data_IF_598887636386
#
_entry.id   IF_598887636386
#
_cell.length_a   1.000
_cell.length_b   1.000
_cell.length_c   1.000
_cell.angle_alpha   90.00
_cell.angle_beta   90.00
_cell.angle_gamma   90.00
#
_symmetry.space_group_name_H-M   'P 1'
#
loop_
_entity.id
_entity.type
_entity.pdbx_description
1 polymer ?
#
# COMPACT_ATOMS: atom_id res chain seq x y z
N UNK A 1 -15.07 -20.70 -3.78
CA UNK A 1 -14.42 -20.16 -3.13
C UNK A 1 -14.39 -18.82 -3.27
N UNK A 2 -15.18 -17.61 -2.55
CA UNK A 2 -15.20 -16.44 -3.01
C UNK A 2 -14.11 -15.34 -2.46
N UNK A 3 -13.65 -14.78 -3.26
CA UNK A 3 -12.76 -14.05 -2.73
C UNK A 3 -13.01 -12.84 -3.14
N UNK A 4 -12.63 -12.04 -1.65
CA UNK A 4 -13.19 -10.69 -1.77
C UNK A 4 -12.56 -9.81 -2.69
N UNK A 5 -13.12 -8.69 -3.26
CA UNK A 5 -12.50 -7.85 -4.11
C UNK A 5 -13.11 -6.30 -4.18
N UNK A 6 -12.26 -5.19 -4.66
CA UNK A 6 -12.93 -4.03 -4.94
C UNK A 6 -12.46 -3.57 -5.97
N UNK A 7 -13.01 -3.26 -6.65
CA UNK A 7 -12.73 -2.15 -7.73
C UNK A 7 -12.65 -1.24 -7.63
N UNK A 8 -11.17 -0.48 -8.48
CA UNK A 8 -10.85 1.56 -7.92
C UNK A 8 -10.79 1.58 -9.58
N UNK A 9 -11.20 2.81 -9.95
CA UNK A 9 -10.71 3.03 -11.30
C UNK A 9 -9.64 4.35 -11.05
N UNK A 10 -8.41 4.32 -11.93
CA UNK A 10 -7.16 4.87 -11.44
C UNK A 10 -6.47 5.33 -13.05
N UNK A 11 -5.69 6.45 -12.87
CA UNK A 11 -4.89 6.72 -14.15
C UNK A 11 -3.75 5.76 -14.73
N UNK A 12 -4.26 4.75 -14.97
CA UNK A 12 -3.51 3.46 -15.29
C UNK A 12 -4.18 2.97 -17.09
N UNK A 13 -2.65 2.96 -17.50
CA UNK A 13 -2.68 2.67 -19.47
C UNK A 13 -3.54 1.00 -19.37
N UNK A 14 -3.61 0.30 -18.29
CA UNK A 14 -3.56 -1.20 -18.33
C UNK A 14 -3.72 -1.79 -16.63
N UNK A 15 -5.32 -2.05 -17.11
CA UNK A 15 -5.67 -3.13 -15.57
C UNK A 15 -5.05 -4.04 -14.81
N UNK A 16 -5.02 -3.62 -13.48
CA UNK A 16 -3.75 -4.07 -12.43
C UNK A 16 -4.90 -4.95 -11.58
N UNK A 17 -4.31 -6.54 -11.50
CA UNK A 17 -4.66 -7.29 -9.83
C UNK A 17 -3.42 -6.95 -9.00
N UNK A 18 -3.73 -6.60 -7.76
CA UNK A 18 -2.91 -6.37 -6.17
C UNK A 18 -3.81 -6.72 -5.14
N UNK A 19 -2.96 -7.61 -4.44
CA UNK A 19 -3.27 -8.60 -2.97
C UNK A 19 -3.16 -7.29 -2.13
N UNK A 20 -4.56 -6.84 -1.28
CA UNK A 20 -3.81 -5.67 -0.16
C UNK A 20 -4.78 -6.35 0.69
N UNK A 21 -3.98 -6.59 2.17
CA UNK A 21 -4.84 -7.18 3.62
C UNK A 21 -5.93 -8.31 3.15
N UNK A 22 -4.99 -9.30 2.36
CA UNK A 22 -6.37 -9.87 1.86
C UNK A 22 -7.50 -9.45 1.10
N UNK A 23 -7.19 -8.40 0.77
CA UNK A 23 -8.72 -8.47 -0.43
C UNK A 23 -7.72 -7.97 -1.86
N UNK A 24 -8.47 -8.74 -2.85
CA UNK A 24 -7.84 -8.19 -4.54
C UNK A 24 -8.54 -6.90 -4.56
N UNK A 25 -7.64 -6.44 -5.10
CA UNK A 25 -7.83 -5.05 -5.96
C UNK A 25 -7.59 -5.02 -7.38
N UNK A 26 -8.97 -4.40 -7.68
CA UNK A 26 -8.70 -4.63 -8.93
C UNK A 26 -8.88 -2.91 -9.83
N UNK A 27 -7.82 -2.79 -10.03
CA UNK A 27 -7.11 -1.40 -10.74
C UNK A 27 -7.68 -1.05 -11.96
N UNK A 28 -8.80 -0.25 -12.27
CA UNK A 28 -8.98 -0.12 -13.61
C UNK A 28 -8.72 0.71 -14.23
N UNK A 29 -8.54 1.23 -15.58
CA UNK A 29 -8.25 2.67 -16.24
C UNK A 29 -10.02 3.32 -16.56
N UNK A 30 -9.97 4.31 -16.77
CA UNK A 30 -11.67 4.91 -16.58
C UNK A 30 -12.19 4.30 -17.50
N UNK A 31 -11.63 4.17 -18.74
CA UNK A 31 -12.75 4.16 -19.94
C UNK A 31 -12.90 2.32 -19.62
N UNK A 32 -12.50 1.14 -18.48
CA UNK A 32 -12.97 0.14 -18.53
C UNK A 32 -14.02 0.08 -17.17
N UNK A 33 -14.98 -0.45 -17.57
CA UNK A 33 -16.67 -0.69 -16.79
C UNK A 33 -15.82 -1.98 -16.18
N UNK A 34 -15.77 -2.96 -16.66
CA UNK A 34 -16.29 -4.15 -16.35
C UNK A 34 -14.84 -5.05 -15.91
N UNK A 35 -14.61 -5.77 -14.69
CA UNK A 35 -13.67 -6.42 -14.45
C UNK A 35 -13.72 -7.88 -15.05
N UNK A 36 -14.68 -8.23 -15.70
CA UNK A 36 -14.92 -9.78 -15.70
C UNK A 36 -14.26 -10.44 -16.59
N UNK A 37 -13.70 -10.12 -17.90
CA UNK A 37 -12.60 -10.15 -18.32
C UNK A 37 -11.44 -10.45 -18.14
N UNK A 38 -10.76 -9.53 -17.34
CA UNK A 38 -9.67 -9.63 -16.81
C UNK A 38 -9.32 -10.53 -15.18
N UNK A 39 -10.42 -10.73 -14.69
CA UNK A 39 -10.75 -11.91 -13.40
C UNK A 39 -10.59 -13.17 -14.06
N UNK A 40 -11.28 -13.35 -15.63
CA UNK A 40 -11.73 -15.03 -16.10
C UNK A 40 -10.13 -15.43 -16.45
N UNK A 41 -9.30 -14.41 -17.30
CA UNK A 41 -8.26 -14.74 -17.73
C UNK A 41 -7.30 -14.68 -16.52
N UNK A 42 -7.13 -14.15 -15.75
CA UNK A 42 -6.21 -14.47 -14.31
C UNK A 42 -6.76 -15.27 -13.38
N UNK A 43 -7.84 -15.59 -13.16
CA UNK A 43 -8.16 -16.86 -12.77
C UNK A 43 -7.23 -17.49 -11.84
N UNK A 44 -6.45 -18.32 -12.54
CA UNK A 44 -5.66 -19.18 -11.85
C UNK A 44 -4.57 -18.32 -11.32
N UNK A 45 -4.56 -17.04 -11.71
CA UNK A 45 -3.04 -16.53 -10.75
C UNK A 45 -3.62 -16.35 -9.90
N UNK A 46 -5.09 -15.72 -9.68
CA UNK A 46 -5.53 -15.00 -8.34
C UNK A 46 -6.14 -16.16 -7.65
N UNK A 47 -6.68 -17.39 -7.80
CA UNK A 47 -5.94 -18.20 -7.12
C UNK A 47 -5.23 -19.29 -6.21
N UNK A 48 -3.81 -19.40 -7.39
CA UNK A 48 -2.59 -19.50 -6.95
C UNK A 48 -2.22 -18.41 -5.72
N UNK A 49 -2.25 -16.83 -6.30
CA UNK A 49 -2.08 -15.98 -5.15
C UNK A 49 -2.40 -16.08 -3.81
N UNK A 50 -3.56 -16.10 -3.96
CA UNK A 50 -4.73 -16.35 -2.97
C UNK A 50 -4.42 -17.48 -1.94
N UNK A 51 -4.15 -18.69 -2.54
CA UNK A 51 -3.92 -20.38 -1.46
C UNK A 51 -2.50 -19.65 -1.18
N UNK A 52 -1.38 -19.30 -1.84
CA UNK A 52 -0.15 -18.75 -1.40
C UNK A 52 -0.10 -17.84 -0.19
N UNK A 53 -0.99 -17.04 -0.23
CA UNK A 53 -1.22 -15.94 0.92
C UNK A 53 -1.64 -16.40 2.06
N UNK A 54 -2.66 -17.33 2.01
CA UNK A 54 -3.60 -17.91 2.96
C UNK A 54 -2.95 -18.75 3.65
N UNK A 55 -1.84 -19.33 3.10
CA UNK A 55 -0.65 -20.38 3.41
C UNK A 55 0.09 -19.67 4.48
N UNK A 56 0.76 -18.67 3.55
CA UNK A 56 1.86 -17.82 4.08
C UNK A 56 0.36 -16.94 5.78
N UNK A 57 -0.16 -16.54 5.53
CA UNK A 57 -1.02 -16.21 6.90
C UNK A 57 -0.99 -17.11 7.97
N UNK A 58 -1.88 -18.58 7.57
CA UNK A 58 -1.46 -19.57 8.27
C UNK A 58 -0.18 -19.89 9.13
N UNK A 59 1.12 -19.99 9.05
CA UNK A 59 2.24 -20.27 8.99
C UNK A 59 2.48 -19.19 9.29
N UNK A 60 2.57 -18.26 10.16
CA UNK A 60 2.38 -17.09 10.92
C UNK A 60 1.69 -16.55 12.00
N UNK A 61 0.88 -17.32 12.42
CA UNK A 61 0.15 -17.33 13.58
C UNK A 61 0.46 -16.36 14.48
N UNK A 62 -0.20 -15.50 14.34
CA UNK A 62 0.16 -14.17 15.53
C UNK A 62 -0.49 -14.31 16.94
N UNK A 63 0.60 -14.81 18.09
CA UNK A 63 0.09 -14.84 19.10
C UNK A 63 -0.98 -13.14 19.81
N UNK A 64 -2.14 -13.66 20.27
CA UNK A 64 -2.51 -12.15 21.41
C UNK A 64 -1.28 -11.50 21.41
N UNK A 65 -1.45 -10.04 20.57
CA UNK A 65 -0.48 -9.45 21.56
C UNK A 65 0.61 -8.67 20.18
N UNK A 66 1.40 -7.83 20.66
CA UNK A 66 2.35 -6.98 20.03
C UNK A 66 3.48 -8.15 19.43
N UNK A 67 3.95 -8.54 17.92
CA UNK A 67 5.68 -8.78 17.63
C UNK A 67 6.08 -7.48 17.70
N UNK A 68 6.92 -7.81 18.16
CA UNK A 68 8.58 -7.07 18.24
C UNK A 68 9.69 -8.17 18.30
N UNK A 69 10.24 -8.25 17.24
CA UNK A 69 11.80 -8.47 16.87
C UNK A 69 11.60 -10.19 16.85
N UNK A 70 10.14 -10.13 16.58
CA UNK A 70 9.86 -11.95 16.80
C UNK A 70 9.57 -12.97 18.22
N UNK A 71 9.51 -11.66 19.30
CA UNK A 71 9.10 -12.58 20.22
C UNK A 71 7.98 -11.48 20.37
N UNK A 72 6.73 -11.62 20.95
CA UNK A 72 5.07 -11.57 21.18
C UNK A 72 5.29 -10.32 22.66
N UNK A 73 5.16 -9.19 22.88
CA UNK A 73 4.56 -8.63 23.39
C UNK A 73 3.69 -8.17 24.40
N UNK A 74 2.70 -8.33 25.74
CA UNK A 74 1.67 -8.28 25.97
C UNK A 74 1.27 -6.35 26.12
N UNK A 75 -0.05 -5.96 25.72
CA UNK A 75 -0.25 -4.60 25.76
C UNK A 75 -1.25 -4.45 26.79
N UNK A 76 -0.93 -3.29 27.83
CA UNK A 76 -1.37 -3.38 28.91
C UNK A 76 -1.68 -1.62 28.62
N UNK A 77 -3.18 -1.37 28.95
CA UNK A 77 -3.79 0.07 28.98
C UNK A 77 -2.96 0.93 30.22
N UNK A 78 -2.60 1.77 30.02
CA UNK A 78 -2.30 3.23 31.29
C UNK A 78 -2.93 4.45 31.01
N UNK A 79 -3.68 4.75 31.90
CA UNK A 79 -4.55 6.27 32.23
C UNK A 79 -3.63 7.65 32.33
N UNK A 80 -2.76 7.27 32.75
CA UNK A 80 -1.84 8.32 33.91
C UNK A 80 -0.35 8.05 33.42
N UNK A 81 -0.14 7.34 33.18
CA UNK A 81 2.07 7.21 32.70
C UNK A 81 2.08 7.24 31.45
N UNK A 82 3.36 7.90 31.34
CA UNK A 82 3.65 7.81 29.84
C UNK A 82 3.75 6.46 29.26
N UNK A 83 3.44 6.29 27.59
CA UNK A 83 4.30 5.09 27.62
C UNK A 83 5.40 4.38 27.55
N UNK A 84 5.60 3.03 27.69
CA UNK A 84 6.66 2.59 28.15
C UNK A 84 6.58 1.03 27.23
N UNK A 85 7.78 0.80 26.98
CA UNK A 85 8.27 -0.48 26.44
C UNK A 85 9.60 -1.09 26.62
N UNK A 86 9.01 -1.84 28.03
CA UNK A 86 9.80 -2.76 28.79
C UNK A 86 10.39 -4.31 27.79
N UNK A 87 11.76 -4.35 27.61
CA UNK A 87 12.22 -5.18 26.60
C UNK A 87 12.14 -6.59 27.44
N UNK A 88 12.63 -6.44 28.84
CA UNK A 88 12.90 -7.64 29.51
C UNK A 88 11.82 -8.18 30.11
N UNK A 89 10.71 -7.61 30.45
CA UNK A 89 9.43 -7.78 30.81
C UNK A 89 8.54 -8.47 29.37
N UNK A 90 8.82 -7.64 28.45
CA UNK A 90 7.97 -8.19 26.69
C UNK A 90 6.87 -7.19 27.50
N UNK A 91 6.96 -6.08 28.04
CA UNK A 91 5.58 -5.30 28.12
C UNK A 91 5.41 -4.21 27.20
N UNK A 92 4.26 -3.87 26.55
CA UNK A 92 3.68 -2.38 26.40
C UNK A 92 2.95 -1.75 27.35
N UNK A 93 3.19 -0.48 27.96
CA UNK A 93 2.27 0.38 28.17
C UNK A 93 1.92 1.42 27.75
N UNK A 94 0.67 1.34 27.38
CA UNK A 94 0.24 2.95 26.37
C UNK A 94 -1.10 3.05 26.80
N UNK A 95 -1.79 4.23 26.68
CA UNK A 95 -2.95 4.74 25.87
C UNK A 95 -3.08 4.98 24.46
N UNK A 96 -3.77 3.88 23.59
CA UNK A 96 -3.41 4.06 22.34
C UNK A 96 -4.06 5.07 22.06
N UNK A 97 -5.33 5.60 22.19
CA UNK A 97 -5.48 6.69 21.95
C UNK A 97 -4.56 8.18 22.01
N UNK A 98 -3.91 8.21 22.77
CA UNK A 98 -3.34 9.65 23.28
C UNK A 98 -1.90 9.41 23.25
N UNK A 99 -1.10 8.13 23.08
CA UNK A 99 0.80 7.85 22.91
C UNK A 99 0.91 7.46 21.88
N UNK A 100 -0.26 7.35 20.79
CA UNK A 100 0.40 7.10 19.28
C UNK A 100 1.77 7.37 19.09
N UNK A 101 1.85 8.42 19.05
CA UNK A 101 3.28 9.58 18.43
C UNK A 101 4.33 9.01 19.18
N UNK A 102 4.25 9.14 20.33
CA UNK A 102 5.49 8.98 21.65
C UNK A 102 5.87 7.31 21.53
N UNK A 103 4.99 6.33 21.02
CA UNK A 103 5.11 4.94 20.78
C UNK A 103 5.60 4.77 19.71
N UNK A 104 5.47 5.60 18.29
CA UNK A 104 5.54 5.29 17.59
C UNK A 104 7.04 5.83 17.21
N UNK A 105 6.95 6.56 17.48
CA UNK A 105 8.78 7.41 18.20
C UNK A 105 9.95 6.43 18.82
N UNK A 106 9.59 5.57 19.76
CA UNK A 106 9.79 4.97 20.38
C UNK A 106 10.37 3.70 19.78
N UNK A 107 9.26 2.73 19.15
CA UNK A 107 9.41 1.87 18.44
C UNK A 107 10.66 2.15 16.95
N UNK A 108 10.48 3.29 16.54
CA UNK A 108 11.31 3.74 15.39
C UNK A 108 12.66 4.09 16.50
N UNK A 109 13.03 4.39 17.18
CA UNK A 109 14.16 4.42 18.01
C UNK A 109 14.89 3.12 18.04
N UNK A 110 13.97 2.09 18.83
CA UNK A 110 14.31 0.64 18.30
C UNK A 110 14.69 -0.05 17.17
N UNK A 111 13.85 0.16 15.91
CA UNK A 111 13.73 -0.57 15.02
C UNK A 111 15.72 0.33 14.39
N UNK A 112 15.93 1.24 14.80
CA UNK A 112 16.85 2.20 14.46
C UNK A 112 18.14 1.75 14.91
N UNK A 113 18.22 1.20 15.96
CA UNK A 113 19.59 0.43 16.90
C UNK A 113 19.51 -0.62 16.07
N UNK A 114 18.91 -1.16 15.97
CA UNK A 114 19.12 -3.03 15.35
C UNK A 114 19.11 -2.75 13.67
N UNK A 115 18.86 -1.85 13.49
CA UNK A 115 19.33 -1.38 11.73
C UNK A 115 19.88 -1.04 11.61
N UNK A 116 20.84 -0.32 12.55
CA UNK A 116 22.33 0.63 12.25
C UNK A 116 23.66 -0.78 12.79
N UNK A 117 23.15 -1.36 13.55
CA UNK A 117 23.95 -2.92 13.92
C UNK A 117 24.49 -3.70 12.62
N UNK A 118 22.98 -4.21 12.51
CA UNK A 118 22.93 -5.02 11.53
C UNK A 118 23.60 -4.30 9.72
N UNK A 119 23.31 -3.26 9.72
CA UNK A 119 23.70 -2.30 8.09
C UNK A 119 25.15 -2.51 8.61
N UNK A 120 26.40 -1.87 9.87
CA UNK A 120 27.23 -2.43 10.15
C UNK A 120 27.81 -3.77 10.03
N UNK A 121 27.35 -4.67 10.05
CA UNK A 121 28.13 -6.51 10.18
C UNK A 121 27.83 -6.73 8.40
N UNK A 122 27.01 -5.90 8.13
CA UNK A 122 26.63 -6.21 6.19
C UNK A 122 27.52 -4.89 5.54
N UNK A 123 27.75 -4.04 5.79
CA UNK A 123 28.55 -3.33 5.20
C UNK A 123 29.89 -3.98 5.20
N UNK A 124 30.76 -4.12 6.36
CA UNK A 124 32.12 -4.88 6.59
C UNK A 124 31.79 -6.13 5.64
N UNK A 125 30.75 -7.22 5.69
CA UNK A 125 30.59 -8.06 4.91
C UNK A 125 30.74 -7.62 3.11
N UNK A 126 30.30 -6.83 2.59
CA UNK A 126 29.62 -6.42 1.30
C UNK A 126 30.54 -5.39 1.09
N UNK A 127 31.38 -4.53 1.98
CA UNK A 127 32.63 -3.58 1.37
C UNK A 127 31.82 -2.28 0.56
N UNK A 128 30.37 -2.30 1.17
CA UNK A 128 29.95 -0.89 0.83
C UNK A 128 28.79 -0.58 1.91
N UNK A 129 28.89 0.93 2.15
CA UNK A 129 27.73 1.55 3.12
C UNK A 129 27.08 2.57 2.46
N UNK A 130 25.51 2.57 2.91
CA UNK A 130 24.61 3.37 2.49
C UNK A 130 24.79 4.82 2.88
N UNK A 131 23.94 5.70 2.27
CA UNK A 131 24.41 7.23 1.67
C UNK A 131 24.08 7.91 2.88
N UNK A 132 22.53 7.32 3.16
CA UNK A 132 22.05 7.75 4.57
C UNK A 132 20.64 6.74 4.70
N UNK A 133 20.30 6.24 6.18
CA UNK A 133 19.44 5.30 6.41
C UNK A 133 18.27 6.00 6.94
N UNK A 134 16.87 5.89 6.54
CA UNK A 134 15.94 6.27 6.92
C UNK A 134 15.01 5.04 7.20
N UNK A 135 13.98 5.48 8.27
CA UNK A 135 12.50 4.87 8.69
C UNK A 135 11.22 5.45 8.43
N UNK A 136 10.70 4.60 7.65
CA UNK A 136 9.49 5.01 6.83
C UNK A 136 8.42 4.52 7.01
N UNK A 137 7.32 5.07 6.87
CA UNK A 137 5.94 4.08 7.60
C UNK A 137 5.70 3.79 5.96
N UNK A 138 6.04 3.25 5.05
CA UNK A 138 6.03 2.98 3.32
C UNK A 138 4.50 1.66 3.45
N UNK A 139 3.33 1.91 2.39
CA UNK A 139 2.33 0.79 2.54
C UNK A 139 2.91 -0.28 1.88
N UNK A 140 3.60 -0.30 0.80
CA UNK A 140 3.84 -1.45 0.02
C UNK A 140 4.75 -1.95 0.12
N UNK A 141 6.03 -1.90 0.56
CA UNK A 141 7.05 -2.28 0.69
C UNK A 141 8.22 -2.32 2.50
N UNK A 142 8.39 -3.59 2.25
CA UNK A 142 9.55 -3.52 3.21
C UNK A 142 11.03 -2.54 3.26
N UNK A 143 11.47 -2.18 2.10
CA UNK A 143 13.00 -1.26 2.10
C UNK A 143 13.08 -0.86 1.16
N UNK A 144 13.58 0.08 0.26
CA UNK A 144 13.90 0.59 -0.79
C UNK A 144 15.35 1.33 -0.77
N UNK A 145 16.24 0.79 -1.94
CA UNK A 145 17.18 1.56 -2.04
C UNK A 145 17.38 2.78 -3.22
N UNK A 146 17.49 4.10 -3.57
CA UNK A 146 17.72 4.56 -4.36
C UNK A 146 19.51 4.66 -5.07
N UNK A 147 19.26 5.24 -6.16
CA UNK A 147 20.41 5.33 -6.89
C UNK A 147 21.50 6.51 -6.16
N UNK A 148 21.17 7.05 -4.97
CA UNK A 148 22.26 8.00 -4.73
C UNK A 148 22.13 6.72 -3.38
N UNK A 149 22.19 5.78 -3.12
CA UNK A 149 22.63 4.50 -2.00
C UNK A 149 21.28 4.91 -0.78
N UNK A 150 21.28 5.89 -0.68
CA UNK A 150 19.90 5.90 0.33
C UNK A 150 18.70 5.21 0.66
N UNK A 151 19.15 4.36 1.77
CA UNK A 151 18.35 3.47 2.17
C UNK A 151 16.63 3.80 3.06
N UNK A 152 15.67 3.41 2.86
CA UNK A 152 14.84 3.52 3.11
C UNK A 152 14.03 2.73 3.58
N UNK A 153 13.65 1.98 5.16
CA UNK A 153 13.20 0.60 5.51
C UNK A 153 12.02 1.12 6.37
N UNK A 154 11.01 0.48 6.19
CA UNK A 154 9.97 0.44 6.87
C UNK A 154 9.47 -0.13 7.99
N UNK A 155 9.21 0.88 9.32
CA UNK A 155 8.78 0.84 10.50
C UNK A 155 7.72 -0.44 10.58
N UNK A 156 7.61 -1.20 10.09
CA UNK A 156 6.90 -2.67 9.96
C UNK A 156 8.12 -3.63 9.90
N UNK A 157 8.91 -3.60 9.88
CA UNK A 157 10.28 -4.77 10.33
C UNK A 157 10.59 -5.01 11.87
N UNK A 158 10.04 -3.92 12.57
CA UNK A 158 10.25 -4.30 13.93
C UNK A 158 9.13 -4.99 14.16
N UNK A 159 7.97 -5.57 13.50
CA UNK A 159 7.31 -6.67 13.91
C UNK A 159 7.75 -8.22 13.25
N UNK A 160 9.11 -8.06 12.71
CA UNK A 160 9.25 -9.40 11.96
C UNK A 160 10.57 -9.84 13.11
N UNK A 161 10.35 -11.05 12.88
CA UNK A 161 11.92 -11.92 13.56
C UNK A 161 13.39 -11.31 13.22
N UNK A 162 14.13 -11.51 13.68
CA UNK A 162 15.48 -10.99 13.24
C UNK A 162 16.25 -11.53 12.17
N UNK A 163 16.65 -12.85 11.81
CA UNK A 163 16.13 -13.00 10.31
C UNK A 163 15.65 -12.64 9.21
N UNK A 164 14.30 -12.08 9.03
CA UNK A 164 14.12 -11.40 8.17
C UNK A 164 14.07 -9.94 8.27
N UNK A 165 14.36 -9.51 9.67
CA UNK A 165 14.99 -7.99 9.10
C UNK A 165 16.28 -8.08 8.27
N UNK A 166 17.51 -9.03 9.25
CA UNK A 166 18.29 -9.25 7.92
C UNK A 166 18.45 -9.24 6.99
N UNK A 167 17.57 -10.15 6.31
CA UNK A 167 17.39 -10.30 5.06
C UNK A 167 16.87 -9.37 4.25
N UNK A 168 15.95 -8.34 4.86
CA UNK A 168 15.72 -7.48 4.06
C UNK A 168 16.57 -5.96 4.05
N UNK A 169 17.31 -6.16 4.76
CA UNK A 169 18.49 -4.62 5.29
C UNK A 169 19.49 -5.22 4.24
N UNK A 170 19.83 -6.79 4.06
CA UNK A 170 20.78 -7.74 3.34
C UNK A 170 20.62 -7.17 1.76
N UNK A 171 19.49 -7.20 1.10
CA UNK A 171 18.75 -6.85 0.16
C UNK A 171 18.91 -5.86 -0.30
N UNK A 172 18.32 -4.34 0.63
CA UNK A 172 18.60 -3.36 -0.31
C UNK A 172 19.99 -2.95 -0.13
N UNK A 173 20.47 -3.27 1.15
CA UNK A 173 22.16 -3.15 0.77
C UNK A 173 22.74 -3.82 -0.84
N UNK A 174 22.44 -4.73 -0.76
CA UNK A 174 23.14 -5.28 -2.69
C UNK A 174 22.45 -4.54 -3.65
N UNK A 175 21.55 -4.05 -3.42
CA UNK A 175 21.22 -3.01 -4.67
C UNK A 175 22.32 -1.65 -4.54
N UNK A 176 23.03 -1.57 -3.40
CA UNK A 176 24.21 -0.63 -3.90
C UNK A 176 24.81 -0.82 -5.04
N UNK A 177 25.33 -2.35 -5.02
CA UNK A 177 26.51 -2.76 -5.86
C UNK A 177 25.34 -3.58 -7.13
N UNK A 178 24.54 -3.75 -6.86
CA UNK A 178 23.22 -4.68 -8.17
C UNK A 178 22.09 -3.75 -8.24
N UNK A 179 21.83 -3.44 -9.42
CA UNK A 179 20.56 -2.70 -9.73
C UNK A 179 19.59 -3.31 -10.01
N UNK A 180 19.87 -4.65 -10.38
CA UNK A 180 18.56 -5.45 -10.88
C UNK A 180 18.72 -6.87 -10.48
N UNK A 181 17.88 -7.35 -9.97
CA UNK A 181 17.40 -9.14 -9.55
C UNK A 181 18.05 -9.79 -10.58
N UNK A 182 19.54 -10.24 -11.63
CA UNK A 182 19.89 -10.80 -11.90
C UNK A 182 20.56 -12.02 -11.27
N UNK A 183 20.83 -13.11 -12.28
CA UNK A 183 21.37 -14.61 -11.56
C UNK A 183 23.16 -13.49 -10.36
N UNK A 184 23.70 -12.96 -10.47
CA UNK A 184 24.92 -12.45 -9.39
C UNK A 184 23.94 -12.14 -8.05
N UNK A 185 22.67 -11.23 -8.31
CA UNK A 185 21.82 -10.32 -7.30
C UNK A 185 21.90 -12.15 -6.65
N UNK A 186 21.40 -12.88 -6.87
CA UNK A 186 20.11 -13.85 -5.91
C UNK A 186 21.22 -14.96 -5.87
N UNK A 187 22.68 -15.57 -6.12
CA UNK A 187 23.89 -16.17 -5.71
C UNK A 187 23.97 -15.39 -4.73
N UNK A 188 24.34 -14.15 -4.32
CA UNK A 188 24.69 -13.41 -3.40
C UNK A 188 23.54 -13.40 -2.10
N UNK A 189 22.56 -13.21 -2.76
CA UNK A 189 21.56 -13.97 -1.73
C UNK A 189 21.72 -15.21 -0.87
N UNK A 190 21.67 -16.27 -1.56
CA UNK A 190 21.59 -17.64 -1.82
C UNK A 190 23.24 -17.96 -1.11
N UNK A 191 23.92 -17.13 -0.42
CA UNK A 191 25.30 -17.49 -0.08
C UNK A 191 25.60 -16.66 1.55
N UNK A 192 24.13 -15.87 1.49
CA UNK A 192 24.02 -15.70 3.07
C UNK A 192 22.88 -15.91 3.54
N UNK A 193 21.69 -16.44 2.57
CA UNK A 193 20.24 -16.70 2.80
C UNK A 193 20.23 -18.25 2.27
N UNK A 194 20.36 -18.85 2.64
CA UNK A 194 20.02 -20.29 1.90
C UNK A 194 19.02 -21.08 1.42
N UNK A 195 17.88 -20.34 2.56
CA UNK A 195 16.43 -20.29 2.99
C UNK A 195 15.37 -19.32 1.91
N UNK A 196 16.49 -18.25 1.36
CA UNK A 196 15.58 -16.98 0.52
C UNK A 196 14.26 -17.51 0.20
N UNK A 197 14.11 -18.78 -0.75
CA UNK A 197 12.32 -18.74 -1.14
C UNK A 197 11.87 -18.72 -0.11
N UNK A 198 11.82 -19.52 0.96
CA UNK A 198 11.23 -19.35 1.93
C UNK A 198 10.89 -18.06 2.90
N UNK A 199 11.89 -17.70 3.15
CA UNK A 199 11.94 -16.16 3.19
C UNK A 199 10.79 -15.01 2.75
N UNK A 200 11.19 -15.44 1.10
CA UNK A 200 10.46 -14.20 0.60
C UNK A 200 8.89 -14.56 0.17
N UNK A 201 8.47 -16.09 0.62
CA UNK A 201 7.21 -16.35 0.91
C UNK A 201 6.90 -15.78 2.37
N UNK A 202 7.33 -15.91 3.53
CA UNK A 202 7.44 -15.40 4.76
C UNK A 202 7.07 -14.37 5.04
N UNK A 203 7.67 -13.17 4.24
CA UNK A 203 7.75 -11.81 4.04
C UNK A 203 6.62 -11.31 3.52
N UNK A 204 5.72 -11.97 2.66
CA UNK A 204 4.43 -11.72 1.76
C UNK A 204 3.74 -12.26 3.21
N UNK A 205 3.18 -12.85 3.64
CA UNK A 205 2.36 -12.95 4.97
C UNK A 205 2.56 -12.59 6.27
N UNK A 206 3.98 -12.01 6.32
CA UNK A 206 4.12 -11.06 7.40
C UNK A 206 3.63 -9.84 6.88
N UNK A 207 3.66 -9.08 6.01
CA UNK A 207 3.21 -7.79 4.97
C UNK A 207 1.48 -7.60 5.64
N UNK A 208 0.92 -8.91 5.74
CA UNK A 208 -0.64 -9.02 5.96
C UNK A 208 -0.89 -8.45 7.59
N UNK A 209 -0.27 -9.23 8.33
CA UNK A 209 -0.28 -9.47 9.77
C UNK A 209 0.58 -7.71 10.47
N UNK A 210 1.66 -7.52 9.62
CA UNK A 210 2.04 -6.19 10.67
C UNK A 210 1.18 -5.10 10.20
N UNK A 211 0.27 -4.56 9.29
CA UNK A 211 -0.39 -4.13 8.86
C UNK A 211 -2.22 -3.90 9.76
N UNK A 212 -1.87 -5.37 10.15
CA UNK A 212 -3.08 -5.09 11.57
C UNK A 212 -2.62 -4.74 12.91
N UNK A 213 -1.17 -5.60 13.32
CA UNK A 213 -0.69 -4.78 14.36
C UNK A 213 -0.14 -3.71 14.79
N UNK A 214 0.51 -2.92 13.86
CA UNK A 214 0.69 -1.52 13.68
C UNK A 214 -0.70 -0.91 13.81
N UNK A 215 -1.95 -1.27 12.86
CA UNK A 215 -3.17 -0.30 13.06
C UNK A 215 -3.91 -0.81 14.32
N UNK A 216 -3.77 -1.68 14.86
CA UNK A 216 -4.51 -1.96 16.33
C UNK A 216 -3.26 -1.24 16.99
N UNK A 217 -2.27 -0.71 17.40
CA UNK A 217 -1.45 0.26 17.73
C UNK A 217 -2.04 1.78 17.84
N UNK A 218 -3.20 1.68 16.85
CA UNK A 218 -3.91 3.09 16.40
C UNK A 218 -5.36 2.90 16.67
N UNK A 219 -5.91 1.60 17.07
CA UNK A 219 -7.47 1.44 17.15
C UNK A 219 -7.49 0.71 18.79
N UNK A 220 -8.50 1.30 19.47
CA UNK A 220 -9.05 0.34 20.81
C UNK A 220 -9.41 -0.97 20.32
N UNK A 221 -9.15 -1.91 21.22
CA UNK A 221 -9.57 -3.35 20.72
C UNK A 221 -11.14 -3.43 20.84
N UNK A 222 -11.59 -2.68 19.98
CA UNK A 222 -13.30 -3.25 19.57
C UNK A 222 -13.09 -3.96 18.03
N UNK A 223 -13.32 -4.43 17.57
CA UNK A 223 -14.31 -5.38 16.57
C UNK A 223 -14.40 -6.83 17.08
N UNK A 224 -15.48 -7.56 17.21
CA UNK A 224 -15.76 -8.82 17.40
C UNK A 224 -16.12 -8.88 15.58
N UNK A 225 -16.27 -10.24 14.84
CA UNK A 225 -16.63 -10.15 13.46
C UNK A 225 -17.98 -9.70 13.89
N UNK A 226 -18.14 -8.95 13.08
CA UNK A 226 -19.77 -9.00 12.02
C UNK A 226 -19.34 -9.42 10.61
N UNK A 227 -20.17 -10.13 10.23
CA UNK A 227 -20.06 -10.85 8.96
C UNK A 227 -20.61 -9.85 8.14
N UNK A 228 -19.96 -9.51 6.54
CA UNK A 228 -20.13 -8.33 5.65
C UNK A 228 -21.75 -8.62 5.17
N UNK A 229 -22.30 -7.05 5.60
CA UNK A 229 -23.55 -6.95 4.92
C UNK A 229 -23.40 -6.64 3.56
N UNK A 230 -23.86 -7.74 2.49
CA UNK A 230 -24.31 -7.27 1.22
C UNK A 230 -25.24 -6.47 1.32
N UNK A 231 -24.84 -5.24 1.05
CA UNK A 231 -26.07 -4.39 0.63
C UNK A 231 -24.94 -3.03 -0.58
N UNK A 232 -25.46 -2.92 -1.55
CA UNK A 232 -24.50 -2.01 -2.88
C UNK A 232 -24.57 -0.69 -1.84
N UNK A 233 -23.56 0.18 -1.66
CA UNK A 233 -23.43 1.31 -1.11
C UNK A 233 -22.92 2.33 -1.98
N UNK A 234 -23.75 3.53 -2.45
CA UNK A 234 -23.71 4.35 -3.41
C UNK A 234 -22.02 4.65 -3.68
N UNK A 235 -21.58 4.76 -4.59
CA UNK A 235 -20.22 5.21 -4.88
C UNK A 235 -19.52 6.80 -4.33
N UNK A 236 -19.24 6.88 -2.93
CA UNK A 236 -18.87 8.19 -2.34
C UNK A 236 -17.30 8.55 -3.43
N UNK A 237 -17.61 9.03 -4.21
CA UNK A 237 -16.34 9.17 -5.49
C UNK A 237 -16.60 9.99 -6.88
N UNK A 238 -18.00 9.85 -7.16
CA UNK A 238 -18.47 10.31 -8.42
C UNK A 238 -18.64 11.86 -8.76
N UNK A 239 -18.33 12.61 -7.96
CA UNK A 239 -17.82 14.58 -8.47
C UNK A 239 -17.39 14.53 -9.58
N UNK A 240 -15.91 14.01 -9.63
CA UNK A 240 -14.99 14.43 -10.46
C UNK A 240 -14.80 13.72 -11.62
N UNK A 241 -15.25 12.02 -11.62
CA UNK A 241 -15.77 11.68 -12.87
C UNK A 241 -16.76 12.04 -13.93
N UNK A 242 -18.48 12.75 -12.92
CA UNK A 242 -18.90 13.74 -13.64
C UNK A 242 -18.63 15.01 -14.11
N UNK A 243 -17.95 15.40 -13.47
CA UNK A 243 -17.52 16.67 -14.15
C UNK A 243 -16.57 16.24 -15.21
N UNK A 244 -15.68 15.61 -15.53
CA UNK A 244 -14.89 14.97 -16.29
C UNK A 244 -15.79 14.91 -17.76
N UNK A 245 -17.25 13.70 -17.10
CA UNK A 245 -17.77 13.33 -18.72
C UNK A 245 -18.47 14.84 -19.20
N UNK A 246 -19.14 15.17 -18.44
CA UNK A 246 -19.91 17.06 -18.50
C UNK A 246 -18.98 17.85 -19.18
N UNK A 247 -17.99 17.95 -18.93
CA UNK A 247 -16.55 18.83 -19.25
C UNK A 247 -16.15 18.51 -21.01
N UNK A 248 -16.23 16.74 -21.42
CA UNK A 248 -15.71 16.63 -22.45
C UNK A 248 -17.02 16.98 -23.42
N UNK A 249 -18.32 16.54 -23.31
CA UNK A 249 -19.44 16.95 -23.68
C UNK A 249 -19.74 18.45 -24.17
N UNK A 250 -19.29 18.70 -23.25
CA UNK A 250 -19.18 20.59 -23.58
C UNK A 250 -18.36 21.28 -24.48
N UNK A 251 -17.24 20.69 -24.35
CA UNK A 251 -15.94 20.69 -25.36
C UNK A 251 -16.86 20.25 -25.76
N UNK A 252 -16.95 19.09 -27.33
CA UNK A 252 -17.31 18.83 -28.08
C UNK A 252 -18.42 20.01 -28.58
N UNK A 253 -19.57 20.02 -27.49
CA UNK A 253 -20.45 20.67 -28.80
C UNK A 253 -20.11 22.21 -28.81
N UNK A 254 -18.95 22.71 -28.10
CA UNK A 254 -18.93 23.83 -27.98
C UNK A 254 -17.52 24.44 -29.70
N UNK A 255 -16.97 22.92 -29.36
CA UNK A 255 -16.26 22.53 -30.99
C UNK A 255 -16.97 22.38 -32.41
N UNK A 256 -18.04 21.52 -32.28
CA UNK A 256 -18.81 21.70 -33.44
C UNK A 256 -19.14 22.61 -33.91
N UNK A 257 -20.11 23.54 -32.66
CA UNK A 257 -20.56 24.89 -33.06
C UNK A 257 -19.54 25.84 -33.97
N UNK A 258 -18.74 26.10 -33.51
CA UNK A 258 -17.37 27.23 -33.86
C UNK A 258 -17.22 26.06 -35.43
N UNK A 259 -16.82 25.12 -35.72
CA UNK A 259 -16.62 24.19 -36.98
C UNK A 259 -17.37 23.56 -37.38
N UNK A 260 -18.20 23.60 -38.13
CA UNK A 260 -19.79 23.08 -38.14
C UNK A 260 -19.26 22.19 -39.83
N UNK A 261 -18.06 22.46 -40.25
CA UNK A 261 -17.59 21.40 -41.29
C UNK A 261 -16.79 19.68 -40.83
N UNK A 262 -16.63 20.24 -39.57
CA UNK A 262 -15.65 19.30 -38.95
C UNK A 262 -17.39 17.80 -39.36
N UNK A 263 -16.65 16.99 -39.53
CA UNK A 263 -17.15 15.54 -40.14
C UNK A 263 -17.28 14.06 -39.42
N UNK A 264 -16.33 14.51 -38.51
CA UNK A 264 -16.52 13.66 -37.10
C UNK A 264 -15.55 14.06 -35.78
N UNK A 265 -16.36 13.54 -34.15
CA UNK A 265 -16.04 14.06 -33.38
C UNK A 265 -14.65 14.16 -32.84
N UNK A 266 -14.12 15.51 -32.36
CA UNK A 266 -12.97 16.01 -31.86
C UNK A 266 -12.27 14.81 -30.87
N UNK A 267 -10.87 15.36 -30.93
CA UNK A 267 -10.19 14.39 -30.05
C UNK A 267 -9.63 14.96 -29.00
N UNK A 268 -9.70 14.19 -27.37
CA UNK A 268 -9.68 15.14 -26.45
C UNK A 268 -8.01 15.74 -26.58
N UNK A 269 -7.07 15.48 -27.47
CA UNK A 269 -6.06 16.03 -28.00
C UNK A 269 -6.31 17.59 -28.68
N UNK A 270 -7.04 17.69 -29.58
CA UNK A 270 -7.66 18.56 -30.61
C UNK A 270 -8.49 19.59 -29.67
N UNK A 271 -9.42 19.14 -28.67
CA UNK A 271 -10.33 20.05 -27.75
C UNK A 271 -9.10 21.03 -26.64
N UNK A 272 -7.92 20.36 -26.60
CA UNK A 272 -6.75 21.00 -26.11
C UNK A 272 -6.47 21.99 -26.26
N UNK A 273 -5.83 21.40 -27.43
CA UNK A 273 -5.66 22.76 -28.33
C UNK A 273 -6.23 23.59 -28.64
N UNK A 274 -7.45 23.73 -28.97
CA UNK A 274 -8.29 24.57 -29.24
C UNK A 274 -8.78 25.33 -28.45
N UNK A 275 -8.85 24.80 -27.01
CA UNK A 275 -8.61 25.73 -25.77
C UNK A 275 -9.91 25.72 -25.40
N UNK A 276 -11.13 24.50 -25.85
CA UNK A 276 -12.42 24.37 -25.63
C UNK A 276 -12.59 23.76 -24.29
N UNK A 277 -11.58 23.04 -23.93
CA UNK A 277 -11.32 22.46 -22.23
C UNK A 277 -11.72 23.11 -21.00
N UNK A 278 -11.13 24.60 -21.35
CA UNK A 278 -11.10 25.42 -19.89
C UNK A 278 -12.37 26.07 -19.67
N UNK A 279 -12.88 26.22 -21.04
CA UNK A 279 -14.61 27.32 -20.90
C UNK A 279 -15.81 25.63 -20.48
N UNK A 280 -14.89 24.72 -21.32
CA UNK A 280 -16.11 23.52 -21.07
C UNK A 280 -16.15 23.17 -19.59
N UNK A 281 -15.06 23.25 -18.75
CA UNK A 281 -14.75 22.64 -17.46
C UNK A 281 -15.62 23.55 -16.39
N UNK A 282 -15.55 25.11 -16.75
CA UNK A 282 -16.59 26.07 -16.04
C UNK A 282 -18.13 25.92 -16.06
N UNK A 283 -18.38 25.64 -17.05
CA UNK A 283 -19.61 25.31 -17.55
C UNK A 283 -20.39 23.91 -16.94
N UNK A 284 -19.45 23.01 -16.93
CA UNK A 284 -19.66 21.40 -16.40
C UNK A 284 -19.77 21.65 -14.89
N UNK A 285 -19.39 22.60 -14.43
CA UNK A 285 -18.85 22.88 -12.83
C UNK A 285 -20.64 23.64 -12.43
N UNK A 286 -20.71 24.45 -13.36
CA UNK A 286 -21.78 25.42 -13.41
C UNK A 286 -23.43 24.42 -13.00
N UNK A 287 -23.19 23.98 -14.06
CA UNK A 287 -24.61 23.01 -14.27
C UNK A 287 -24.58 21.90 -13.05
N UNK A 288 -23.41 21.24 -12.56
CA UNK A 288 -23.06 20.15 -11.89
C UNK A 288 -23.90 20.68 -10.07
N UNK A 289 -23.43 22.08 -9.90
CA UNK A 289 -24.06 22.82 -8.44
C UNK A 289 -25.41 23.18 -8.98
N UNK A 290 -25.76 23.71 -10.11
CA UNK A 290 -27.21 23.98 -9.64
C UNK A 290 -28.27 22.65 -10.06
N UNK A 291 -27.89 21.75 -10.62
CA UNK A 291 -28.69 20.36 -10.28
C UNK A 291 -28.58 20.13 -9.09
N UNK A 292 -27.45 19.98 -8.52
CA UNK A 292 -27.40 19.92 -6.59
C UNK A 292 -27.78 20.66 -5.78
N UNK A 293 -28.01 22.06 -6.51
CA UNK A 293 -28.89 22.80 -5.21
C UNK A 293 -30.67 22.84 -5.67
N UNK A 294 -30.91 22.51 -6.96
CA UNK A 294 -32.38 21.69 -7.04
C UNK A 294 -32.79 20.86 -6.32
N UNK A 295 -31.49 19.49 -6.16
CA UNK A 295 -31.56 18.00 -5.65
C UNK A 295 -31.90 18.39 -4.00
N UNK A 296 -31.53 19.58 -3.80
CA UNK A 296 -32.00 20.17 -1.75
C UNK A 296 -33.21 20.83 -1.56
N UNK A 297 -33.79 21.44 -2.84
CA UNK A 297 -35.05 22.20 -2.64
C UNK A 297 -36.49 21.23 -2.89
N UNK A 298 -36.03 19.78 -3.44
CA UNK A 298 -37.26 19.56 -3.41
C UNK A 298 -36.60 18.05 -1.99
#
# INVERSE_FOLDING_TARGET
MEINYKIEHRNVKHPRLEFKRLTLHIILPYDMRDASEILEKRKAWIQKKWSMIQESVKNVSAPQGFMMFGQPFTMEKTNAQKPTIDIDQRKIRLDPRRDQKIITNQLKSLLKQKIEAIIKEYSEKLGCQPAKITIRQQKSKWGSCSNRKNLSLNLKLICLPERAIKYVIFHEMLHIKHKKHNRQFWEKIKEEFSEYEEMEKKLSGYHIHTETLLQNLHKSPTISPHPPTTKPTEPKGTFWPMVRQRMRQKATQLYLQDHPETKAEPSLKELRKAGYLQKAKIIALKEIKAERDELKLV
#
